data_IF_599027042107
#
_entry.id   IF_599027042107
#
_cell.length_a   1.000
_cell.length_b   1.000
_cell.length_c   1.000
_cell.angle_alpha   90.00
_cell.angle_beta   90.00
_cell.angle_gamma   90.00
#
_symmetry.space_group_name_H-M   'P 1'
#
loop_
_entity.id
_entity.type
_entity.pdbx_description
1 polymer ?
#
# COMPACT_ATOMS: atom_id res chain seq x y z
N UNK A 1 -3.07 18.77 30.14
CA UNK A 1 -4.27 17.55 30.62
C UNK A 1 -4.20 16.81 29.59
N UNK A 2 -3.16 16.43 28.98
CA UNK A 2 -3.42 15.22 28.02
C UNK A 2 -2.68 13.74 28.48
N UNK A 3 -1.12 13.79 29.08
CA UNK A 3 -0.83 12.88 29.33
C UNK A 3 -0.55 12.44 30.31
N UNK A 4 -1.53 12.32 31.42
CA UNK A 4 -1.88 11.29 32.52
C UNK A 4 -2.69 10.43 31.83
N UNK A 5 -3.48 10.07 30.78
CA UNK A 5 -4.38 8.49 31.01
C UNK A 5 -3.47 7.97 29.99
N UNK A 6 -2.40 7.63 29.17
CA UNK A 6 -1.48 6.89 28.86
C UNK A 6 -0.83 5.56 29.61
N UNK A 7 -1.15 6.01 31.24
CA UNK A 7 -0.07 4.80 31.67
C UNK A 7 -0.47 3.74 32.81
N UNK A 8 -1.82 3.38 32.46
CA UNK A 8 -2.52 2.09 32.74
C UNK A 8 -3.19 1.20 32.15
N UNK A 9 -2.55 1.22 30.54
CA UNK A 9 -2.82 -0.08 29.71
C UNK A 9 -1.27 -1.08 30.21
N UNK A 10 -1.82 -2.27 30.53
CA UNK A 10 -0.76 -3.49 30.46
C UNK A 10 0.34 -3.49 28.99
N UNK A 11 1.32 -3.35 29.53
CA UNK A 11 2.25 -4.07 28.09
C UNK A 11 2.09 -4.58 27.33
N UNK A 12 1.14 -6.13 27.76
CA UNK A 12 0.43 -6.71 27.10
C UNK A 12 -0.81 -6.60 26.37
N UNK A 13 -1.55 -5.47 26.85
CA UNK A 13 -2.23 -5.24 26.28
C UNK A 13 -2.24 -4.14 24.97
N UNK A 14 -1.34 -3.56 24.69
CA UNK A 14 -0.74 -2.63 24.01
C UNK A 14 0.27 -4.14 22.69
N UNK A 15 0.55 -4.72 23.24
CA UNK A 15 1.08 -6.11 22.41
C UNK A 15 0.29 -6.63 21.03
N UNK A 16 -0.99 -7.17 22.22
CA UNK A 16 -2.48 -7.84 21.90
C UNK A 16 -3.01 -6.84 20.87
N UNK A 17 -2.82 -5.45 20.88
CA UNK A 17 -3.86 -4.20 19.92
C UNK A 17 -2.89 -4.08 18.77
N UNK A 18 -1.65 -4.37 18.77
CA UNK A 18 -0.59 -4.02 17.95
C UNK A 18 -0.56 -5.33 16.72
N UNK A 19 -0.18 -6.47 17.41
CA UNK A 19 -0.46 -8.05 16.51
C UNK A 19 -1.91 -8.06 16.02
N UNK A 20 -3.49 -7.32 16.80
CA UNK A 20 -4.63 -7.02 15.64
C UNK A 20 -4.89 -6.43 15.02
N UNK A 21 -4.24 -5.65 14.77
CA UNK A 21 -3.86 -4.51 13.76
C UNK A 21 -2.93 -5.35 12.69
N UNK A 22 -2.41 -5.56 13.04
CA UNK A 22 -1.48 -6.58 12.13
C UNK A 22 -2.29 -7.08 11.27
N UNK A 23 -2.84 -8.11 11.76
CA UNK A 23 -3.20 -9.35 10.96
C UNK A 23 -4.28 -8.49 9.89
N UNK A 24 -5.07 -7.57 10.76
CA UNK A 24 -5.93 -6.95 10.18
C UNK A 24 -5.72 -6.05 8.23
N UNK A 25 -4.54 -5.62 8.94
CA UNK A 25 -3.91 -5.12 8.07
C UNK A 25 -3.58 -5.67 6.42
N UNK A 26 -2.66 -7.39 7.22
CA UNK A 26 -2.38 -8.02 6.01
C UNK A 26 -4.09 -9.17 5.55
N UNK A 27 -5.07 -9.01 6.49
CA UNK A 27 -5.96 -9.27 5.65
C UNK A 27 -6.55 -8.41 4.39
N UNK A 28 -6.80 -7.19 4.81
CA UNK A 28 -6.82 -6.03 4.10
C UNK A 28 -6.38 -6.24 2.53
N UNK A 29 -4.21 -6.90 2.85
CA UNK A 29 -3.72 -6.85 1.83
C UNK A 29 -4.05 -7.68 0.87
N UNK A 30 -4.51 -9.06 1.73
CA UNK A 30 -5.04 -10.09 0.85
C UNK A 30 -6.36 -10.51 0.23
N UNK A 31 -7.21 -9.22 0.63
CA UNK A 31 -8.65 -9.13 -0.28
C UNK A 31 -8.42 -8.02 -1.27
N UNK A 32 -7.91 -6.77 -0.79
CA UNK A 32 -7.10 -6.32 -2.04
C UNK A 32 -6.51 -6.77 -3.04
N UNK A 33 -5.50 -7.71 -3.09
CA UNK A 33 -4.79 -8.82 -4.00
C UNK A 33 -6.09 -9.75 -4.83
N UNK A 34 -6.48 -10.67 -3.99
CA UNK A 34 -7.38 -10.99 -4.57
C UNK A 34 -8.71 -10.64 -5.55
N UNK A 35 -9.24 -9.32 -5.05
CA UNK A 35 -10.25 -8.63 -5.69
C UNK A 35 -9.30 -8.03 -7.26
N UNK A 36 -8.32 -7.32 -6.80
CA UNK A 36 -7.67 -6.91 -8.19
C UNK A 36 -7.46 -7.79 -9.20
N UNK A 37 -7.23 -9.40 -8.82
CA UNK A 37 -7.11 -10.27 -9.49
C UNK A 37 -7.87 -10.86 -10.17
N UNK A 38 -9.11 -10.78 -9.19
CA UNK A 38 -10.85 -10.99 -10.05
C UNK A 38 -10.90 -10.29 -11.22
N UNK A 39 -10.49 -9.06 -11.09
CA UNK A 39 -10.70 -7.52 -12.32
C UNK A 39 -10.12 -8.38 -13.47
N UNK A 40 -8.98 -8.66 -12.99
CA UNK A 40 -8.24 -8.88 -14.00
C UNK A 40 -8.22 -9.84 -15.09
N UNK A 41 -8.46 -11.20 -14.43
CA UNK A 41 -9.41 -12.25 -14.73
C UNK A 41 -10.41 -12.06 -16.18
N UNK A 42 -11.57 -10.91 -15.32
CA UNK A 42 -12.56 -10.85 -16.05
C UNK A 42 -12.45 -9.62 -17.49
N UNK A 43 -11.26 -8.99 -17.08
CA UNK A 43 -10.96 -8.13 -18.08
C UNK A 43 -9.55 -8.47 -19.23
N UNK A 44 -9.70 -9.73 -18.96
CA UNK A 44 -8.64 -10.97 -19.53
C UNK A 44 -7.02 -9.79 -19.37
N UNK A 45 -6.79 -9.10 -18.62
CA UNK A 45 -5.30 -8.39 -18.38
C UNK A 45 -3.99 -8.90 -17.87
N UNK A 46 -3.19 -9.15 -19.22
CA UNK A 46 -2.38 -10.24 -18.89
C UNK A 46 -0.89 -9.32 -18.23
N UNK A 47 -0.94 -8.16 -17.54
CA UNK A 47 -0.28 -7.36 -17.48
C UNK A 47 -0.63 -6.22 -16.65
N UNK A 48 -0.25 -5.83 -15.18
CA UNK A 48 -0.52 -4.78 -14.23
C UNK A 48 1.06 -3.63 -14.05
N UNK A 49 0.52 -2.32 -14.31
CA UNK A 49 1.79 -1.34 -13.91
C UNK A 49 1.06 -0.93 -12.63
N UNK A 50 2.16 -1.05 -11.63
CA UNK A 50 2.41 -0.79 -10.38
C UNK A 50 2.93 0.33 -10.07
N UNK A 51 2.11 1.40 -9.76
CA UNK A 51 3.05 2.39 -9.57
C UNK A 51 3.85 2.53 -7.83
N UNK A 52 5.18 2.91 -8.27
CA UNK A 52 6.43 2.79 -7.00
C UNK A 52 6.55 4.37 -6.34
N UNK A 53 6.31 4.40 -5.38
CA UNK A 53 6.35 5.64 -4.76
C UNK A 53 7.79 5.63 -4.01
N UNK A 54 8.89 4.80 -4.57
CA UNK A 54 10.36 4.91 -4.35
C UNK A 54 10.80 6.42 -4.79
N UNK A 55 10.89 7.25 -4.22
CA UNK A 55 11.43 8.56 -4.46
C UNK A 55 10.57 10.21 -3.96
N UNK A 56 9.34 9.44 -3.49
CA UNK A 56 8.27 10.99 -3.22
C UNK A 56 8.76 11.11 -1.60
N UNK A 57 9.64 10.62 -0.77
CA UNK A 57 9.97 10.40 0.74
C UNK A 57 10.69 11.98 0.95
N UNK A 58 11.07 12.74 -0.10
CA UNK A 58 11.68 13.99 -0.17
C UNK A 58 10.91 15.42 0.16
N UNK A 59 11.55 16.05 0.98
CA UNK A 59 11.12 17.17 1.23
C UNK A 59 9.88 17.99 2.55
N UNK A 60 9.15 17.00 2.91
CA UNK A 60 8.28 17.44 3.69
C UNK A 60 8.38 16.23 5.16
N UNK A 61 8.27 16.60 6.08
CA UNK A 61 8.21 15.61 7.79
C UNK A 61 6.45 15.72 7.19
N UNK A 62 5.20 15.10 6.42
CA UNK A 62 4.35 15.15 6.46
C UNK A 62 3.87 13.67 7.52
N UNK A 63 3.42 13.79 8.63
CA UNK A 63 3.09 13.19 9.62
C UNK A 63 2.57 11.35 9.02
N UNK A 64 3.00 11.18 7.59
CA UNK A 64 2.70 10.12 7.08
C UNK A 64 3.77 9.33 6.59
N UNK A 65 5.20 9.65 6.94
CA UNK A 65 6.65 9.09 6.62
C UNK A 65 6.76 7.85 6.97
N UNK A 66 5.50 6.76 7.83
CA UNK A 66 5.67 5.80 8.71
C UNK A 66 4.82 4.89 7.29
N UNK A 67 4.36 5.05 5.91
CA UNK A 67 3.39 4.44 5.46
C UNK A 67 4.24 3.54 4.06
N UNK A 68 5.72 4.38 3.74
CA UNK A 68 6.01 3.25 2.40
C UNK A 68 6.66 1.80 3.00
N UNK A 69 6.46 1.32 4.32
CA UNK A 69 6.86 0.00 4.48
C UNK A 69 5.47 -0.99 4.40
N UNK A 70 4.44 -0.23 4.19
CA UNK A 70 3.01 -1.07 4.43
C UNK A 70 2.45 -1.26 3.18
N UNK A 71 2.82 0.02 2.27
CA UNK A 71 3.24 0.02 0.91
C UNK A 71 3.69 -0.53 -0.01
N UNK A 72 5.28 -1.25 0.39
CA UNK A 72 6.22 -2.33 -0.18
C UNK A 72 5.34 -3.67 -0.01
N UNK A 73 5.45 -3.68 1.23
CA UNK A 73 4.56 -5.11 2.01
C UNK A 73 3.37 -5.45 1.19
N UNK A 74 2.57 -4.09 0.62
CA UNK A 74 1.30 -4.37 -0.09
C UNK A 74 2.09 -4.93 -2.05
N UNK A 75 2.95 -4.01 -2.55
CA UNK A 75 3.18 -4.38 -3.43
C UNK A 75 3.95 -5.84 -3.39
N UNK A 76 4.69 -6.34 -3.29
CA UNK A 76 5.59 -7.34 -2.78
C UNK A 76 4.36 -8.80 -2.49
N UNK A 77 2.81 -8.47 -1.85
CA UNK A 77 2.05 -9.42 -1.47
C UNK A 77 1.32 -9.35 -3.12
N UNK A 78 0.77 -8.43 -3.74
CA UNK A 78 0.18 -8.14 -4.82
C UNK A 78 1.45 -8.73 -6.30
N UNK A 79 2.32 -8.77 -5.72
CA UNK A 79 3.48 -9.07 -6.85
C UNK A 79 2.89 -10.80 -6.97
N UNK A 80 3.12 -11.26 -5.78
CA UNK A 80 3.29 -12.79 -5.72
C UNK A 80 2.16 -13.76 -6.28
N UNK A 81 1.19 -12.87 -5.63
CA UNK A 81 -0.20 -12.76 -6.21
C UNK A 81 -0.66 -13.34 -7.31
N UNK A 82 -0.28 -11.88 -7.90
CA UNK A 82 -0.33 -12.09 -9.78
C UNK A 82 0.82 -12.81 -10.61
N UNK A 83 1.88 -13.08 -9.98
CA UNK A 83 1.98 -14.11 -10.61
C UNK A 83 2.15 -15.62 -10.77
N UNK A 84 1.34 -15.90 -9.84
CA UNK A 84 0.42 -17.20 -9.30
C UNK A 84 -0.53 -17.18 -10.37
N UNK A 85 -1.06 -16.05 -10.85
CA UNK A 85 -2.22 -16.67 -12.11
C UNK A 85 -1.79 -16.38 -13.34
N UNK A 86 -0.25 -15.97 -13.50
CA UNK A 86 0.06 -15.71 -14.55
C UNK A 86 -0.07 -14.16 -15.27
N UNK A 87 -0.10 -13.17 -14.04
CA UNK A 87 -0.07 -11.91 -15.00
C UNK A 87 1.47 -11.17 -14.20
N UNK A 88 1.56 -10.99 -15.45
CA UNK A 88 3.01 -9.58 -15.02
C UNK A 88 2.70 -9.08 -14.59
N UNK A 89 3.65 -8.30 -13.12
CA UNK A 89 3.75 -7.05 -12.26
C UNK A 89 4.42 -6.42 -12.56
N UNK A 90 4.50 -4.99 -13.25
CA UNK A 90 6.06 -4.06 -13.30
C UNK A 90 5.62 -2.97 -12.39
N UNK A 91 6.52 -2.58 -11.76
CA UNK A 91 6.97 -1.35 -10.54
C UNK A 91 7.08 -0.22 -11.85
N UNK A 92 6.69 1.01 -11.68
CA UNK A 92 7.03 2.00 -12.68
C UNK A 92 6.77 3.46 -12.00
N UNK A 93 8.19 4.00 -11.45
CA UNK A 93 7.87 5.14 -11.02
C UNK A 93 7.60 6.19 -10.79
N UNK A 94 6.78 6.78 -10.01
CA UNK A 94 5.32 7.75 -9.83
C UNK A 94 5.95 9.10 -9.89
N UNK A 95 7.11 9.55 -10.66
CA UNK A 95 7.29 10.73 -10.83
C UNK A 95 6.41 12.15 -10.96
N UNK A 96 5.85 12.90 -10.47
CA UNK A 96 5.05 13.72 -10.81
C UNK A 96 3.15 13.25 -11.94
N UNK A 97 3.21 11.74 -11.69
CA UNK A 97 1.72 11.60 -12.12
C UNK A 97 0.92 11.87 -11.67
N UNK A 98 0.84 12.31 -10.46
CA UNK A 98 -0.66 13.23 -9.82
C UNK A 98 -0.65 14.99 -10.52
N UNK A 99 0.51 15.45 -10.92
CA UNK A 99 1.51 17.20 -11.23
C UNK A 99 0.18 16.67 -12.66
N UNK A 100 0.13 16.14 -13.04
CA UNK A 100 0.08 16.09 -15.13
C UNK A 100 -1.33 15.18 -15.09
N UNK A 101 -1.96 15.83 -15.85
CA UNK A 101 -3.49 15.39 -16.24
C UNK A 101 -3.05 14.23 -17.45
N UNK A 102 -3.63 12.87 -17.17
CA UNK A 102 -3.22 11.96 -18.55
C UNK A 102 -4.19 12.02 -19.35
N UNK A 103 -5.10 13.23 -19.50
CA UNK A 103 -5.12 13.03 -20.80
C UNK A 103 -4.92 14.54 -21.64
N UNK A 104 -4.41 15.52 -21.18
CA UNK A 104 -4.03 16.49 -21.80
C UNK A 104 -2.52 16.90 -21.27
N UNK A 105 -1.68 16.14 -20.76
CA UNK A 105 -0.70 16.30 -19.97
C UNK A 105 -0.29 18.05 -19.69
N UNK A 106 -1.10 18.16 -19.13
CA UNK A 106 -0.61 19.86 -18.56
C UNK A 106 -0.46 19.58 -17.10
N UNK A 107 -0.23 20.64 -16.51
CA UNK A 107 0.11 20.75 -15.22
C UNK A 107 -1.16 21.37 -14.39
N UNK A 108 -1.46 20.31 -13.46
CA UNK A 108 -2.61 20.18 -12.26
C UNK A 108 -2.66 20.95 -11.46
#
# INVERSE_FOLDING_TARGET
MSEEMDRSVPKDEHRRLYDKRGRRREQMFANMAAHIIKMCLELHISTLLIGDLCGLAHDKPCKGNTNMWGYRKLIARMSVSLENYGIAAFAVPEYGTLKVCARHGCEV
#
